data_IF_786989247144
#
_entry.id   IF_786989247144
#
_cell.length_a   1.000
_cell.length_b   1.000
_cell.length_c   1.000
_cell.angle_alpha   90.00
_cell.angle_beta   90.00
_cell.angle_gamma   90.00
#
_symmetry.space_group_name_H-M   'P 1'
#
loop_
_entity.id
_entity.type
_entity.pdbx_description
1 polymer ?
#
# COMPACT_ATOMS: atom_id res chain seq x y z
N UNK A 1 -9.90 23.60 -4.48
CA UNK A 1 -8.59 24.18 -4.95
C UNK A 1 -8.43 22.65 -4.93
N UNK A 2 -7.33 22.02 -6.06
CA UNK A 2 -6.91 20.90 -5.97
C UNK A 2 -5.68 20.37 -5.13
N UNK A 3 -5.75 19.02 -4.72
CA UNK A 3 -4.42 19.28 -3.87
C UNK A 3 -3.44 18.93 -5.02
N UNK A 4 -2.34 19.67 -5.12
CA UNK A 4 -0.99 19.09 -5.91
C UNK A 4 0.04 18.33 -5.65
N UNK A 5 0.02 17.23 -6.36
CA UNK A 5 0.53 15.76 -5.59
C UNK A 5 1.72 15.89 -7.18
N UNK A 6 3.28 15.39 -6.55
CA UNK A 6 4.09 14.74 -7.50
C UNK A 6 4.47 13.68 -7.08
N UNK A 7 4.27 12.88 -8.15
CA UNK A 7 5.20 11.57 -8.05
C UNK A 7 6.38 10.88 -8.35
N UNK A 8 7.26 10.63 -7.35
CA UNK A 8 8.91 10.53 -7.22
C UNK A 8 9.23 8.69 -7.71
N UNK A 9 9.46 8.20 -9.12
CA UNK A 9 9.21 6.85 -9.26
C UNK A 9 8.46 6.75 -10.14
N UNK A 10 7.84 6.12 -11.25
CA UNK A 10 6.68 5.90 -11.75
C UNK A 10 6.80 4.22 -12.24
N UNK A 11 7.37 3.24 -11.38
CA UNK A 11 7.11 2.53 -11.31
C UNK A 11 5.68 1.42 -11.30
N UNK A 12 5.44 0.36 -10.72
CA UNK A 12 4.20 -0.01 -10.38
C UNK A 12 3.89 0.85 -9.43
N UNK A 13 4.05 1.14 -8.04
CA UNK A 13 2.98 1.91 -7.06
C UNK A 13 2.60 3.53 -7.87
N UNK A 14 3.82 4.12 -8.45
CA UNK A 14 3.46 5.46 -8.83
C UNK A 14 2.47 5.74 -9.99
N UNK A 15 2.51 4.59 -10.86
CA UNK A 15 1.59 4.46 -11.94
C UNK A 15 0.28 3.87 -11.33
N UNK A 16 0.11 3.33 -10.03
CA UNK A 16 -1.31 2.90 -9.68
C UNK A 16 -1.68 4.05 -8.68
N UNK A 17 -0.99 4.83 -8.30
CA UNK A 17 -1.51 5.86 -7.56
C UNK A 17 -1.86 6.69 -8.69
N UNK A 18 -1.37 7.42 -9.76
CA UNK A 18 -1.43 8.00 -11.06
C UNK A 18 -3.04 7.50 -11.60
N UNK A 19 -3.22 6.40 -11.86
CA UNK A 19 -4.47 5.88 -12.34
C UNK A 19 -5.42 5.33 -10.74
N UNK A 20 -5.52 5.84 -9.81
CA UNK A 20 -6.19 6.14 -9.19
C UNK A 20 -6.52 7.41 -8.50
N UNK A 21 -5.74 8.23 -8.88
CA UNK A 21 -5.67 9.88 -8.95
C UNK A 21 -6.73 10.18 -9.57
N UNK A 22 -7.31 9.09 -11.26
CA UNK A 22 -7.95 9.54 -11.99
C UNK A 22 -9.92 9.61 -10.63
N UNK A 23 -9.84 8.52 -10.16
CA UNK A 23 -10.74 8.58 -9.30
C UNK A 23 -11.20 9.56 -8.41
N UNK A 24 -10.29 10.20 -7.45
CA UNK A 24 -10.30 11.27 -7.02
C UNK A 24 -9.65 12.74 -7.70
N UNK A 25 -11.31 13.25 -7.58
CA UNK A 25 -11.02 14.66 -8.40
C UNK A 25 -10.72 15.84 -7.83
N UNK A 26 -10.40 15.67 -6.71
CA UNK A 26 -9.77 16.44 -5.46
C UNK A 26 -8.27 16.77 -5.80
N UNK A 27 -7.67 15.44 -6.27
CA UNK A 27 -6.22 14.93 -6.45
C UNK A 27 -6.13 15.84 -7.78
N UNK A 28 -4.12 16.37 -8.27
CA UNK A 28 -4.25 16.44 -9.48
C UNK A 28 -2.44 16.18 -9.25
N UNK A 29 -2.44 15.79 -10.34
CA UNK A 29 -1.01 15.26 -10.17
C UNK A 29 -0.11 16.15 -11.57
N UNK A 30 0.67 17.01 -10.58
CA UNK A 30 1.22 18.29 -11.52
C UNK A 30 2.86 17.58 -11.76
N UNK A 31 3.37 16.82 -11.34
CA UNK A 31 4.42 16.36 -12.19
C UNK A 31 4.89 14.91 -11.93
N UNK A 32 5.59 14.17 -12.98
CA UNK A 32 6.43 12.60 -12.39
C UNK A 32 7.86 13.16 -12.59
N UNK A 33 8.78 12.22 -11.29
CA UNK A 33 10.20 12.32 -11.93
C UNK A 33 9.89 10.46 -11.72
N UNK A 34 10.88 10.20 -13.15
CA UNK A 34 11.39 8.71 -13.41
C UNK A 34 12.04 8.65 -14.36
N UNK A 35 13.72 7.93 -14.16
CA UNK A 35 14.87 7.79 -14.99
C UNK A 35 14.34 7.40 -16.72
N UNK A 36 13.54 6.94 -16.77
CA UNK A 36 12.67 6.34 -18.14
C UNK A 36 12.49 7.39 -19.10
N UNK A 37 12.93 7.58 -20.19
CA UNK A 37 12.17 8.68 -21.46
C UNK A 37 10.39 8.89 -21.18
N UNK A 38 10.11 9.94 -21.08
CA UNK A 38 8.55 9.94 -21.24
C UNK A 38 7.32 9.19 -22.54
N UNK A 39 7.91 8.99 -23.30
CA UNK A 39 7.31 7.80 -24.01
C UNK A 39 7.29 6.31 -24.08
N UNK A 40 8.02 5.74 -22.98
CA UNK A 40 8.29 4.78 -22.44
C UNK A 40 7.71 4.78 -21.53
N UNK A 41 6.93 5.65 -20.50
CA UNK A 41 6.40 5.86 -19.53
C UNK A 41 5.13 6.10 -19.61
N UNK A 42 4.52 6.92 -20.81
CA UNK A 42 3.14 6.98 -21.22
C UNK A 42 2.82 5.00 -21.49
N UNK A 43 3.81 4.55 -22.63
CA UNK A 43 4.00 3.09 -23.37
C UNK A 43 3.07 2.47 -21.51
N UNK A 44 4.21 2.45 -20.51
CA UNK A 44 4.42 1.63 -19.34
C UNK A 44 2.65 1.97 -18.86
N UNK A 45 2.30 3.37 -18.58
CA UNK A 45 0.90 3.42 -18.35
C UNK A 45 -0.45 3.06 -18.85
N UNK A 46 0.02 2.77 -20.43
CA UNK A 46 -1.05 2.94 -21.29
C UNK A 46 -1.23 0.86 -21.09
N UNK A 47 -0.56 0.59 -21.24
CA UNK A 47 -0.56 -0.86 -21.04
C UNK A 47 -0.15 -1.72 -19.74
N UNK A 48 -1.42 -2.52 -19.24
CA UNK A 48 -0.47 -3.18 -17.67
C UNK A 48 -1.22 -4.42 -17.80
N UNK A 49 -0.46 -5.76 -17.64
CA UNK A 49 -0.95 -7.27 -18.23
C UNK A 49 -2.03 -7.35 -16.52
N UNK A 50 -1.51 -6.75 -15.53
CA UNK A 50 -3.25 -7.12 -14.56
C UNK A 50 -4.04 -6.04 -14.49
N UNK A 51 -3.98 -4.81 -14.70
CA UNK A 51 -5.24 -3.55 -14.88
C UNK A 51 -5.12 -3.24 -15.49
N UNK A 52 -5.55 -4.26 -16.77
CA UNK A 52 -5.76 -3.80 -18.55
C UNK A 52 -5.04 -2.42 -18.81
N UNK A 53 -5.77 -2.03 -20.02
CA UNK A 53 -5.43 -1.16 -20.73
C UNK A 53 -5.91 0.49 -19.84
N UNK A 54 -5.11 1.28 -19.98
CA UNK A 54 -5.86 2.14 -19.60
C UNK A 54 -7.17 3.35 -19.88
N UNK A 55 -7.98 3.44 -18.77
CA UNK A 55 -9.48 4.09 -19.40
C UNK A 55 -9.08 5.11 -19.78
N UNK A 56 -8.67 5.34 -21.35
CA UNK A 56 -8.32 7.20 -21.35
C UNK A 56 -7.39 7.27 -22.51
N UNK A 57 -7.37 8.40 -22.77
CA UNK A 57 -6.01 8.72 -24.01
C UNK A 57 -4.81 8.64 -23.52
N UNK A 58 -3.71 8.19 -23.77
CA UNK A 58 -2.23 8.12 -23.09
C UNK A 58 -1.17 8.68 -24.24
N UNK A 59 -0.69 9.37 -24.54
CA UNK A 59 0.29 9.65 -25.29
C UNK A 59 1.72 10.20 -24.56
N UNK A 60 2.73 10.95 -25.30
CA UNK A 60 3.81 11.81 -24.86
C UNK A 60 3.88 12.60 -25.81
N UNK A 61 4.52 13.79 -25.34
CA UNK A 61 5.47 15.11 -26.18
C UNK A 61 6.88 15.33 -25.20
N UNK A 62 7.50 16.41 -25.98
CA UNK A 62 8.71 16.54 -25.55
C UNK A 62 9.01 16.55 -24.04
N UNK A 63 7.74 17.56 -23.39
CA UNK A 63 7.70 17.44 -22.35
C UNK A 63 7.49 16.71 -20.81
N UNK A 64 6.82 15.63 -21.35
CA UNK A 64 6.26 15.03 -20.59
C UNK A 64 4.88 13.52 -20.84
N UNK A 65 4.25 12.79 -20.22
CA UNK A 65 3.31 12.43 -20.52
C UNK A 65 2.23 12.98 -20.86
N UNK A 66 1.19 13.03 -21.84
CA UNK A 66 -0.24 13.39 -22.48
C UNK A 66 -1.39 12.39 -21.87
N UNK A 67 -1.97 13.11 -21.15
CA UNK A 67 -3.07 12.14 -20.70
C UNK A 67 -4.48 12.96 -20.52
N UNK A 68 -5.48 12.18 -21.31
CA UNK A 68 -6.68 12.73 -22.00
C UNK A 68 -6.61 14.57 -22.20
N UNK A 69 -5.65 14.69 -22.98
CA UNK A 69 -5.14 15.67 -23.84
C UNK A 69 -4.36 16.98 -22.28
N UNK A 70 -4.14 16.37 -21.34
CA UNK A 70 -3.56 16.96 -20.39
C UNK A 70 -2.39 16.63 -20.50
N UNK A 71 -0.68 17.78 -20.42
CA UNK A 71 0.17 17.34 -20.35
C UNK A 71 0.92 17.08 -19.05
N UNK A 72 1.29 16.48 -18.53
CA UNK A 72 1.83 16.10 -17.18
C UNK A 72 3.57 16.05 -17.23
N UNK A 73 4.27 16.94 -16.74
CA UNK A 73 5.73 17.04 -16.83
C UNK A 73 6.71 15.62 -16.50
N UNK A 74 7.16 15.70 -17.20
CA UNK A 74 8.28 14.30 -16.76
C UNK A 74 10.31 14.72 -16.22
N UNK A 75 10.35 14.55 -15.29
CA UNK A 75 11.98 14.81 -15.01
C UNK A 75 12.41 13.51 -14.98
N UNK A 76 13.67 13.32 -15.28
CA UNK A 76 14.80 12.55 -14.71
C UNK A 76 15.90 12.72 -13.83
N UNK A 77 15.47 13.43 -12.55
CA UNK A 77 16.65 13.71 -11.65
C UNK A 77 16.74 12.55 -10.72
N UNK A 78 18.29 12.06 -10.22
CA UNK A 78 18.70 11.14 -9.52
C UNK A 78 18.48 11.62 -8.39
N UNK A 79 18.74 12.84 -7.83
CA UNK A 79 18.63 13.89 -6.45
C UNK A 79 17.30 14.34 -6.49
N UNK A 80 16.64 13.91 -5.51
CA UNK A 80 15.33 14.94 -6.00
C UNK A 80 15.21 16.37 -5.50
N UNK A 81 16.47 16.36 -4.74
CA UNK A 81 16.49 17.90 -4.99
C UNK A 81 16.59 19.04 -5.61
N UNK A 82 16.70 18.60 -7.30
CA UNK A 82 16.67 19.19 -8.33
C UNK A 82 15.26 19.23 -8.69
N UNK A 83 14.42 18.14 -8.43
CA UNK A 83 13.16 18.47 -8.97
C UNK A 83 12.59 19.67 -8.76
N UNK A 84 11.51 20.05 -9.53
CA UNK A 84 11.05 21.51 -9.45
C UNK A 84 9.94 21.59 -9.02
N UNK A 85 9.70 21.01 -7.60
CA UNK A 85 8.54 20.55 -6.87
C UNK A 85 7.99 22.16 -6.76
N UNK A 86 8.79 23.19 -5.66
CA UNK A 86 8.58 24.21 -6.01
C UNK A 86 7.77 24.56 -7.17
N UNK A 87 8.17 24.70 -8.02
CA UNK A 87 7.76 25.17 -9.59
C UNK A 87 6.33 24.51 -10.33
N UNK A 88 5.99 23.71 -9.73
CA UNK A 88 5.16 23.03 -9.88
C UNK A 88 4.27 23.31 -8.85
N UNK A 89 4.24 23.83 -7.86
CA UNK A 89 3.72 23.81 -6.92
C UNK A 89 2.77 22.88 -5.88
N UNK A 90 4.05 21.60 -6.07
CA UNK A 90 3.70 20.23 -5.52
C UNK A 90 3.61 20.37 -3.74
N UNK A 91 2.20 19.85 -3.57
CA UNK A 91 2.44 20.11 -1.81
C UNK A 91 2.83 18.89 -0.99
N UNK A 92 2.60 17.76 -1.58
CA UNK A 92 2.52 16.30 -1.37
C UNK A 92 3.23 16.17 -2.50
N UNK A 93 4.30 15.16 -1.84
CA UNK A 93 4.93 14.33 -2.81
C UNK A 93 4.83 12.61 -2.50
N UNK A 94 4.67 12.18 -3.09
CA UNK A 94 4.67 10.81 -3.35
C UNK A 94 6.24 9.49 -3.28
N UNK A 95 6.83 9.62 -2.56
CA UNK A 95 7.99 8.46 -3.02
C UNK A 95 7.64 6.92 -3.23
N UNK A 96 8.01 6.93 -4.26
CA UNK A 96 7.62 5.25 -4.89
C UNK A 96 8.71 4.89 -5.16
N UNK A 97 10.18 5.39 -5.52
CA UNK A 97 11.57 4.72 -5.89
C UNK A 97 11.97 4.01 -4.82
N UNK A 98 11.62 3.48 -3.41
CA UNK A 98 11.73 2.69 -2.58
C UNK A 98 13.53 3.36 -1.94
N UNK A 99 13.71 4.07 -2.54
CA UNK A 99 15.47 4.84 -1.81
C UNK A 99 15.22 5.67 -0.89
N UNK A 100 14.47 6.65 -0.71
CA UNK A 100 14.15 7.57 0.12
C UNK A 100 13.04 7.37 1.20
N UNK A 101 13.63 6.62 1.51
CA UNK A 101 12.65 5.88 2.74
C UNK A 101 13.01 6.10 4.67
N UNK A 102 13.71 7.50 4.68
CA UNK A 102 13.99 7.94 5.98
C UNK A 102 14.24 9.78 5.61
N UNK A 103 13.35 9.99 6.93
CA UNK A 103 13.39 11.42 7.34
C UNK A 103 14.43 12.43 6.13
N UNK A 104 16.06 11.69 6.61
CA UNK A 104 17.36 12.22 6.19
C UNK A 104 17.50 12.20 4.49
N UNK A 105 17.02 11.00 3.75
CA UNK A 105 16.98 11.09 2.31
C UNK A 105 15.63 11.63 1.44
N UNK A 106 14.61 11.77 2.68
CA UNK A 106 13.30 12.40 1.56
C UNK A 106 13.47 14.00 2.08
N UNK A 107 14.06 14.40 2.78
CA UNK A 107 13.72 16.06 3.01
C UNK A 107 14.90 16.81 1.89
N UNK A 108 15.33 15.63 1.15
CA UNK A 108 15.55 16.20 -0.39
C UNK A 108 14.79 16.68 -1.02
N UNK A 109 13.36 16.39 -0.83
CA UNK A 109 12.15 16.69 -2.12
C UNK A 109 11.85 18.17 -1.25
N UNK A 110 11.51 18.49 0.45
CA UNK A 110 11.25 19.55 0.55
C UNK A 110 12.08 21.12 0.40
N UNK A 111 13.53 20.03 0.05
CA UNK A 111 14.74 21.50 -0.37
C UNK A 111 13.97 21.50 -1.55
N UNK A 112 13.91 21.11 -2.54
CA UNK A 112 13.09 20.80 -3.83
C UNK A 112 11.62 21.71 -3.95
N UNK A 113 11.09 21.89 -3.03
CA UNK A 113 9.63 22.87 -2.67
C UNK A 113 8.76 22.10 -2.35
N UNK A 114 8.53 20.95 -2.45
CA UNK A 114 7.27 20.30 -1.97
C UNK A 114 7.31 20.67 -0.21
N UNK A 115 6.21 20.50 -0.02
CA UNK A 115 5.82 20.58 1.79
C UNK A 115 5.54 19.56 2.34
N UNK A 116 5.34 18.54 1.63
CA UNK A 116 5.31 17.12 2.56
C UNK A 116 5.99 15.65 1.50
N UNK A 117 6.02 15.03 2.22
CA UNK A 117 6.48 13.53 1.30
C UNK A 117 5.67 12.85 2.30
N UNK A 118 4.57 11.54 0.99
CA UNK A 118 4.28 10.23 1.93
C UNK A 118 5.04 9.24 1.25
N UNK A 119 5.53 8.53 1.94
CA UNK A 119 6.73 7.31 1.14
C UNK A 119 5.53 6.26 1.05
N UNK A 120 5.71 5.34 -0.21
CA UNK A 120 4.71 4.68 -0.30
C UNK A 120 5.37 2.80 0.05
N UNK A 121 6.09 3.08 1.49
CA UNK A 121 6.41 1.88 1.35
C UNK A 121 6.97 2.02 3.21
N UNK A 122 6.88 0.72 4.07
CA UNK A 122 7.77 1.25 5.74
C UNK A 122 8.63 1.92 5.30
N UNK A 123 8.82 2.85 6.65
CA UNK A 123 9.92 3.73 5.99
C UNK A 123 11.14 3.22 6.92
N UNK A 124 12.31 3.50 6.45
CA UNK A 124 13.34 2.51 7.69
C UNK A 124 13.91 3.19 8.47
N UNK A 125 13.13 4.09 9.25
CA UNK A 125 13.49 5.23 10.72
C UNK A 125 12.42 5.43 11.22
N UNK A 126 12.38 6.48 12.57
CA UNK A 126 11.33 6.75 13.45
C UNK A 126 9.84 7.72 12.57
N UNK A 127 9.82 7.59 11.28
CA UNK A 127 8.86 8.20 10.72
C UNK A 127 8.16 7.56 10.75
N UNK A 128 6.48 8.53 11.37
CA UNK A 128 5.20 7.95 11.19
C UNK A 128 4.70 7.19 10.32
N UNK A 129 4.21 5.71 10.53
CA UNK A 129 3.36 5.04 9.40
C UNK A 129 2.09 5.21 9.74
N UNK A 130 0.83 5.34 8.82
CA UNK A 130 -0.20 5.34 9.16
C UNK A 130 -1.15 4.48 8.22
N UNK A 131 -1.96 3.40 8.42
CA UNK A 131 -3.03 2.97 7.88
C UNK A 131 -3.90 3.67 7.94
N UNK A 132 -4.87 3.66 6.87
CA UNK A 132 -6.57 4.58 7.07
C UNK A 132 -7.15 3.22 7.90
N UNK A 133 -8.09 4.18 8.33
CA UNK A 133 -8.84 3.47 9.28
C UNK A 133 -8.93 3.31 10.60
N UNK A 134 -7.45 3.32 11.03
CA UNK A 134 -6.32 2.44 11.88
C UNK A 134 -6.01 3.68 12.98
N UNK A 135 -5.36 4.48 12.38
CA UNK A 135 -4.62 5.89 13.07
C UNK A 135 -4.54 7.00 12.35
N UNK A 136 -5.33 7.40 11.78
CA UNK A 136 -5.23 8.76 10.64
C UNK A 136 -5.31 9.53 11.96
N UNK A 137 -5.92 9.41 13.19
CA UNK A 137 -6.28 10.22 13.90
C UNK A 137 -5.18 11.26 14.56
N UNK A 138 -3.82 10.19 14.52
CA UNK A 138 -2.73 10.63 15.00
C UNK A 138 -1.47 11.74 14.25
N UNK A 139 -2.10 11.67 12.96
CA UNK A 139 -1.50 12.90 12.06
C UNK A 139 -1.77 13.99 12.86
N UNK A 140 -0.73 14.49 12.61
CA UNK A 140 -0.63 16.53 12.92
C UNK A 140 0.22 16.67 11.75
N UNK A 141 0.04 18.42 11.59
CA UNK A 141 0.16 19.40 10.65
C UNK A 141 2.07 19.35 10.93
N UNK A 142 2.41 19.13 11.75
CA UNK A 142 4.26 19.13 12.35
C UNK A 142 4.99 18.18 11.57
N UNK A 143 4.03 16.85 11.17
CA UNK A 143 4.66 15.49 10.27
C UNK A 143 4.48 16.07 8.72
N UNK A 144 6.23 16.20 8.33
CA UNK A 144 6.61 16.30 6.96
C UNK A 144 6.55 15.30 6.60
N UNK A 145 7.03 14.29 6.96
CA UNK A 145 7.03 12.88 6.23
C UNK A 145 6.17 11.94 7.20
N UNK A 146 5.29 11.13 6.17
CA UNK A 146 4.63 10.10 6.43
C UNK A 146 5.23 8.75 5.96
N UNK A 147 4.59 7.85 5.97
CA UNK A 147 4.70 6.71 5.71
C UNK A 147 3.54 6.10 5.51
N UNK A 148 3.01 5.59 4.16
CA UNK A 148 1.89 4.61 4.19
C UNK A 148 1.61 3.23 4.21
N UNK A 149 2.68 3.11 5.09
CA UNK A 149 2.95 1.40 5.62
C UNK A 149 3.47 0.55 4.23
N UNK A 150 2.99 -0.95 4.51
CA UNK A 150 2.84 -1.88 3.04
C UNK A 150 1.69 -1.99 2.69
N UNK A 151 1.43 -2.83 1.95
CA UNK A 151 0.55 -2.99 1.26
C UNK A 151 -0.42 -4.49 2.00
N UNK A 152 0.71 -5.38 2.98
CA UNK A 152 0.61 -6.30 3.90
C UNK A 152 -0.44 -5.46 5.04
N UNK A 153 0.36 -4.98 5.46
CA UNK A 153 0.03 -3.91 6.52
C UNK A 153 -1.34 -3.31 6.94
N UNK A 154 -1.48 -2.71 5.35
CA UNK A 154 -2.64 -2.11 5.40
C UNK A 154 -3.86 -2.88 5.03
N UNK A 155 -3.66 -4.60 4.93
CA UNK A 155 -4.46 -5.47 5.01
C UNK A 155 -4.79 -5.97 6.23
N UNK A 156 -3.39 -6.19 7.24
CA UNK A 156 -3.53 -6.83 8.69
C UNK A 156 -4.17 -5.71 9.25
N UNK A 157 -3.85 -4.90 9.57
CA UNK A 157 -4.05 -3.90 10.69
C UNK A 157 -4.99 -3.27 10.93
N UNK A 158 -6.64 -3.56 9.67
CA UNK A 158 -8.15 -3.02 9.98
C UNK A 158 -8.48 -5.09 10.60
N UNK A 159 -8.13 -5.99 9.78
CA UNK A 159 -8.58 -7.13 10.92
C UNK A 159 -8.14 -7.33 12.47
N UNK A 160 -6.58 -7.10 12.38
CA UNK A 160 -6.37 -7.22 13.56
C UNK A 160 -7.17 -6.07 14.85
N UNK A 161 -7.05 -4.91 14.16
CA UNK A 161 -7.56 -3.76 15.59
C UNK A 161 -9.01 -4.40 15.49
N UNK A 162 -10.36 -4.82 15.13
CA UNK A 162 -11.33 -5.75 14.93
C UNK A 162 -11.07 -6.60 16.04
N UNK A 163 -9.92 -7.29 15.99
CA UNK A 163 -10.03 -8.93 16.85
C UNK A 163 -9.13 -8.14 17.86
N UNK A 164 -8.34 -6.89 18.49
CA UNK A 164 -7.95 -6.60 19.21
C UNK A 164 -9.16 -5.70 20.10
N UNK A 165 -10.02 -4.84 19.68
CA UNK A 165 -10.92 -3.87 20.09
C UNK A 165 -11.79 -4.73 20.95
N UNK A 166 -12.04 -6.05 20.64
CA UNK A 166 -13.17 -6.89 20.78
C UNK A 166 -12.31 -7.52 21.67
N UNK A 167 -12.29 -8.65 21.38
CA UNK A 167 -11.22 -9.67 22.50
C UNK A 167 -10.25 -9.77 22.91
N UNK A 168 -9.46 -8.91 22.18
CA UNK A 168 -7.59 -8.57 22.56
C UNK A 168 -7.26 -9.80 22.10
N UNK A 169 -5.44 -9.33 21.93
CA UNK A 169 -4.74 -10.54 20.93
C UNK A 169 -3.74 -10.85 22.25
N UNK A 170 -3.28 -11.83 22.58
CA UNK A 170 -1.88 -12.08 23.08
C UNK A 170 -0.97 -12.12 22.04
N UNK A 171 -1.00 -13.04 21.77
CA UNK A 171 -0.05 -13.07 20.55
C UNK A 171 -0.60 -13.87 19.45
N UNK A 172 0.32 -13.63 18.26
CA UNK A 172 -0.05 -13.64 16.53
C UNK A 172 1.03 -13.94 15.48
N UNK A 173 0.62 -14.93 14.60
CA UNK A 173 1.70 -15.20 13.76
C UNK A 173 0.84 -15.43 12.03
N UNK A 174 1.25 -14.45 11.49
CA UNK A 174 0.41 -14.07 10.13
C UNK A 174 1.92 -14.62 9.06
N UNK A 175 1.21 -15.32 8.42
CA UNK A 175 1.29 -15.47 6.58
C UNK A 175 0.73 -14.79 5.48
N UNK A 176 1.39 -14.26 4.77
CA UNK A 176 1.14 -13.26 3.92
C UNK A 176 1.32 -14.48 2.71
N UNK A 177 0.54 -14.94 2.09
CA UNK A 177 0.77 -16.08 0.90
C UNK A 177 0.60 -14.45 -0.49
N UNK A 178 1.80 -13.88 -1.39
CA UNK A 178 2.32 -12.61 -2.16
C UNK A 178 2.47 -12.74 -3.20
N UNK A 179 1.49 -12.23 -4.10
CA UNK A 179 1.99 -12.30 -5.32
C UNK A 179 3.04 -11.84 -5.57
N UNK A 180 3.94 -12.09 -6.43
CA UNK A 180 5.04 -11.72 -7.65
C UNK A 180 5.26 -10.33 -7.63
N UNK A 181 6.34 -9.59 -6.98
CA UNK A 181 6.81 -8.01 -7.23
C UNK A 181 7.92 -7.99 -8.12
N UNK A 182 7.87 -6.52 -8.60
CA UNK A 182 9.05 -6.26 -9.39
C UNK A 182 10.73 -6.25 -8.64
N UNK A 183 10.96 -6.64 -7.61
CA UNK A 183 12.14 -7.00 -7.07
C UNK A 183 12.11 -8.62 -7.03
N UNK A 184 11.46 -9.19 -7.42
CA UNK A 184 11.98 -10.97 -7.75
C UNK A 184 12.33 -10.64 -9.09
N UNK A 185 13.30 -12.37 -9.53
CA UNK A 185 13.71 -12.41 -10.76
C UNK A 185 12.22 -13.64 -11.30
N UNK A 186 12.43 -12.72 -12.73
CA UNK A 186 11.80 -13.71 -13.62
C UNK A 186 12.45 -15.04 -13.81
N UNK A 187 13.45 -15.48 -13.35
CA UNK A 187 14.29 -16.27 -14.23
C UNK A 187 15.36 -16.52 -12.74
N UNK A 188 16.41 -17.95 -12.43
CA UNK A 188 17.08 -17.41 -11.76
C UNK A 188 17.86 -16.70 -11.58
N UNK A 189 18.32 -15.65 -10.88
CA UNK A 189 19.84 -14.75 -10.81
C UNK A 189 20.25 -14.50 -9.70
N UNK A 190 21.22 -13.54 -9.88
CA UNK A 190 22.06 -13.07 -8.42
C UNK A 190 20.93 -12.41 -8.11
N UNK A 191 21.15 -12.50 -6.60
CA UNK A 191 20.80 -11.58 -5.12
C UNK A 191 21.39 -11.92 -3.67
N UNK A 192 22.66 -11.34 -4.03
CA UNK A 192 23.65 -11.62 -2.48
C UNK A 192 22.90 -11.25 -0.96
N UNK A 193 22.14 -10.31 -1.17
CA UNK A 193 21.54 -10.37 0.34
C UNK A 193 19.87 -11.16 0.47
N UNK A 194 19.35 -11.70 -0.55
CA UNK A 194 18.21 -12.70 -0.43
C UNK A 194 18.20 -13.71 -1.67
N UNK A 195 18.72 -15.03 -1.00
CA UNK A 195 19.53 -16.09 -2.27
C UNK A 195 18.19 -16.73 -2.69
N UNK A 196 16.93 -16.44 -1.96
CA UNK A 196 15.54 -16.94 -2.33
C UNK A 196 15.06 -16.34 -3.22
N UNK A 197 15.10 -15.13 -3.17
CA UNK A 197 14.42 -13.98 -3.69
C UNK A 197 15.18 -13.79 -4.65
N UNK A 198 16.37 -14.23 -5.23
CA UNK A 198 17.28 -14.71 -6.65
C UNK A 198 16.54 -15.84 -7.63
N UNK A 199 15.81 -17.19 -6.96
CA UNK A 199 14.84 -18.04 -7.53
C UNK A 199 13.93 -17.54 -8.61
N UNK A 200 13.81 -17.85 -9.45
CA UNK A 200 12.45 -18.00 -10.57
C UNK A 200 11.35 -17.83 -9.83
N UNK A 201 10.38 -16.76 -10.01
CA UNK A 201 8.80 -16.13 -8.84
C UNK A 201 8.24 -16.76 -10.10
N UNK A 202 8.16 -17.37 -11.24
CA UNK A 202 6.89 -18.21 -11.89
C UNK A 202 7.21 -19.37 -11.90
N UNK A 203 8.03 -19.79 -11.13
CA UNK A 203 7.97 -21.55 -10.91
C UNK A 203 8.31 -22.00 -9.19
N UNK A 204 8.08 -20.65 -8.41
CA UNK A 204 8.31 -21.73 -6.67
C UNK A 204 7.61 -20.71 -6.22
N UNK A 205 7.23 -21.48 -4.91
CA UNK A 205 7.06 -20.92 -3.96
C UNK A 205 8.12 -20.29 -3.08
N UNK A 206 7.98 -19.24 -2.37
CA UNK A 206 9.36 -18.61 -2.29
C UNK A 206 9.42 -17.99 -1.22
N UNK A 207 9.88 -18.62 0.21
CA UNK A 207 9.82 -17.45 1.90
C UNK A 207 10.31 -16.60 1.93
N UNK A 208 9.80 -15.76 1.98
CA UNK A 208 10.29 -14.73 1.89
C UNK A 208 10.17 -13.68 3.80
N UNK A 209 11.55 -13.16 4.10
CA UNK A 209 11.17 -12.39 5.49
C UNK A 209 9.87 -11.01 5.28
N UNK A 210 9.44 -10.73 6.13
CA UNK A 210 8.38 -9.50 6.04
C UNK A 210 8.46 -8.45 7.01
N UNK A 211 8.30 -7.47 7.20
CA UNK A 211 8.22 -6.45 8.84
C UNK A 211 6.91 -5.88 8.86
N UNK A 212 6.28 -6.31 7.60
CA UNK A 212 4.61 -6.15 8.19
C UNK A 212 3.60 -6.62 9.31
N UNK A 213 3.89 -7.35 9.78
CA UNK A 213 3.12 -7.79 11.12
C UNK A 213 4.12 -6.91 12.04
N UNK A 214 5.28 -6.98 12.11
CA UNK A 214 5.99 -5.56 12.85
C UNK A 214 5.48 -4.40 12.98
N UNK A 215 5.45 -4.09 11.87
CA UNK A 215 4.61 -3.13 11.46
C UNK A 215 3.65 -2.53 12.22
N UNK A 216 2.29 -3.07 12.15
CA UNK A 216 1.14 -3.44 12.95
C UNK A 216 1.63 -2.76 14.49
N UNK A 217 2.36 -3.17 15.23
CA UNK A 217 2.78 -2.69 16.48
C UNK A 217 2.90 -1.07 16.55
N UNK A 218 3.76 -0.30 15.23
CA UNK A 218 3.65 0.64 15.29
C UNK A 218 2.14 1.25 14.80
N UNK A 219 1.16 0.46 14.35
CA UNK A 219 0.06 1.93 14.06
C UNK A 219 -0.95 1.48 15.30
N UNK A 220 -0.61 0.21 15.51
CA UNK A 220 -1.62 -0.32 16.81
C UNK A 220 -0.68 -0.73 18.06
N UNK A 221 -0.25 0.46 18.82
CA UNK A 221 0.60 0.41 19.69
C UNK A 221 0.29 -1.01 21.07
N UNK A 222 -0.53 -1.29 21.14
CA UNK A 222 -1.17 -2.33 21.92
C UNK A 222 -0.83 -3.25 21.39
N UNK A 223 -0.44 -3.69 20.31
CA UNK A 223 -0.40 -4.80 19.71
C UNK A 223 1.49 -5.13 19.43
N UNK A 224 2.19 -4.24 19.91
CA UNK A 224 3.44 -3.82 19.49
C UNK A 224 4.42 -5.43 20.76
N UNK A 225 5.06 -5.84 19.88
CA UNK A 225 5.28 -7.43 20.13
C UNK A 225 4.53 -8.60 20.41
N UNK A 226 3.27 -8.54 19.72
CA UNK A 226 1.89 -9.97 19.75
C UNK A 226 1.97 -10.21 18.54
N UNK A 227 2.59 -9.41 17.18
CA UNK A 227 2.22 -9.65 15.90
C UNK A 227 4.01 -10.06 15.53
N UNK A 228 4.05 -11.38 14.73
CA UNK A 228 5.18 -11.28 13.28
C UNK A 228 4.69 -12.27 12.60
N UNK A 229 5.72 -12.37 11.62
CA UNK A 229 4.82 -13.47 10.53
C UNK A 229 5.87 -13.05 9.43
N UNK A 230 5.62 -13.94 8.49
CA UNK A 230 6.70 -14.28 6.84
C UNK A 230 5.67 -13.91 5.91
N UNK A 231 6.22 -14.47 4.82
CA UNK A 231 5.41 -14.19 3.25
C UNK A 231 5.87 -15.34 2.54
N UNK A 232 4.89 -15.84 1.87
CA UNK A 232 5.38 -17.08 0.86
C UNK A 232 5.35 -15.90 -0.36
N UNK A 233 6.11 -16.30 -1.58
CA UNK A 233 6.02 -15.48 -2.63
C UNK A 233 5.38 -16.69 -3.41
N UNK A 234 4.40 -16.46 -4.20
CA UNK A 234 3.76 -17.69 -5.49
C UNK A 234 3.13 -16.62 -6.61
N UNK A 235 3.66 -17.71 -7.45
CA UNK A 235 3.57 -17.24 -8.99
C UNK A 235 2.51 -16.91 -9.61
N UNK A 236 1.48 -15.71 -8.61
CA UNK A 236 0.76 -14.49 -9.12
C UNK A 236 1.06 -13.18 -9.56
N UNK A 237 0.50 -12.65 -10.48
CA UNK A 237 1.22 -11.49 -10.68
C UNK A 237 0.66 -10.25 -10.04
N UNK A 238 -0.65 -10.38 -9.26
CA UNK A 238 -1.24 -9.12 -8.61
C UNK A 238 -2.48 -10.02 -7.55
N UNK A 239 -2.56 -9.79 -6.51
CA UNK A 239 -3.65 -10.31 -5.31
C UNK A 239 -2.97 -10.91 -3.94
N UNK A 240 -2.85 -10.67 -2.91
CA UNK A 240 -2.58 -11.48 -1.97
C UNK A 240 -3.55 -11.83 -1.04
N UNK A 241 -3.06 -13.08 0.19
CA UNK A 241 -3.95 -13.09 1.34
C UNK A 241 -3.43 -12.96 2.35
N UNK A 242 -3.58 -12.70 3.44
CA UNK A 242 -3.00 -12.78 5.20
C UNK A 242 -3.82 -13.62 5.29
N UNK A 243 -2.96 -14.80 6.02
CA UNK A 243 -3.32 -15.77 6.76
C UNK A 243 -3.27 -14.89 8.26
N UNK A 244 -3.50 -14.93 9.76
CA UNK A 244 -3.41 -14.38 10.56
C UNK A 244 -4.03 -15.83 11.42
N UNK A 245 -3.08 -16.10 12.28
CA UNK A 245 -3.63 -17.15 13.29
C UNK A 245 -3.32 -16.49 14.59
N UNK A 246 -3.84 -16.01 15.44
CA UNK A 246 -4.27 -15.76 16.62
C UNK A 246 -4.89 -16.11 17.93
N UNK A 247 -4.35 -16.03 19.21
CA UNK A 247 -4.38 -16.54 20.34
C UNK A 247 -5.41 -15.46 20.84
N UNK A 248 -6.69 -15.31 20.85
CA UNK A 248 -7.34 -14.08 22.02
C UNK A 248 -7.30 -14.50 23.67
N UNK A 249 -7.42 -12.96 24.04
CA UNK A 249 -7.47 -12.71 25.54
C UNK A 249 -8.71 -13.01 25.84
N UNK A 250 -9.93 -12.96 25.24
CA UNK A 250 -11.41 -13.35 25.81
C UNK A 250 -11.67 -14.36 24.11
N UNK A 251 -12.42 -15.26 24.78
CA UNK A 251 -13.06 -16.39 23.97
C UNK A 251 -14.30 -15.95 23.11
N UNK A 252 -14.43 -15.88 21.85
CA UNK A 252 -15.13 -15.46 20.68
C UNK A 252 -15.48 -16.90 20.01
N UNK A 253 -17.18 -17.04 20.07
CA UNK A 253 -17.46 -18.27 18.64
C UNK A 253 -17.14 -17.44 17.38
N UNK A 254 -16.19 -18.61 15.88
CA UNK A 254 -15.98 -18.00 14.87
C UNK A 254 -17.10 -16.73 14.46
N UNK A 255 -18.55 -17.18 14.37
CA UNK A 255 -19.91 -16.52 14.08
C UNK A 255 -19.64 -15.27 14.87
N UNK A 256 -19.29 -15.09 16.31
CA UNK A 256 -19.22 -13.82 16.27
C UNK A 256 -17.86 -13.02 15.79
N UNK A 257 -16.91 -13.70 15.56
CA UNK A 257 -16.02 -12.94 14.56
C UNK A 257 -16.31 -12.70 13.14
N UNK A 258 -17.00 -13.15 12.57
CA UNK A 258 -17.71 -12.90 11.38
C UNK A 258 -18.46 -12.00 11.24
N UNK A 259 -19.33 -11.56 12.50
CA UNK A 259 -20.65 -11.09 12.71
C UNK A 259 -19.78 -9.58 12.89
N UNK A 260 -18.45 -9.43 13.64
CA UNK A 260 -17.92 -8.25 14.07
C UNK A 260 -17.39 -7.40 12.73
N UNK A 261 -16.47 -8.79 12.21
CA UNK A 261 -15.42 -8.34 10.84
C UNK A 261 -16.53 -7.81 9.59
N UNK A 262 -18.28 -7.84 9.53
CA UNK A 262 -19.22 -7.74 8.82
C UNK A 262 -19.53 -6.18 9.53
N UNK A 263 -20.21 -6.09 10.61
CA UNK A 263 -20.25 -4.69 11.32
C UNK A 263 -19.17 -3.56 11.09
N UNK A 264 -18.31 -4.03 11.53
CA UNK A 264 -17.17 -2.45 10.73
C UNK A 264 -16.92 -2.71 9.48
N UNK A 265 -16.84 -3.66 8.06
CA UNK A 265 -16.95 -3.07 7.01
C UNK A 265 -18.00 -2.12 6.82
N UNK A 266 -19.25 -2.69 6.81
CA UNK A 266 -20.32 -2.02 6.57
C UNK A 266 -20.36 -0.45 7.55
N UNK A 267 -19.50 -0.15 8.55
CA UNK A 267 -19.81 0.75 9.71
C UNK A 267 -18.11 1.51 9.10
N UNK A 268 -17.53 1.61 10.51
CA UNK A 268 -16.06 2.37 10.82
C UNK A 268 -14.84 1.95 10.18
N UNK A 269 -14.97 1.17 9.60
CA UNK A 269 -14.21 0.71 8.40
C UNK A 269 -14.46 0.35 6.58
N UNK A 270 -15.90 1.02 6.66
CA UNK A 270 -16.23 1.03 5.59
C UNK A 270 -15.39 2.03 4.32
N UNK A 271 -14.72 0.76 2.90
CA UNK A 271 -14.21 1.72 1.98
C UNK A 271 -12.17 0.99 2.36
N UNK A 272 -12.60 -0.08 3.31
CA UNK A 272 -11.11 -0.03 4.27
C UNK A 272 -11.47 -1.77 4.07
N UNK A 273 -11.90 -2.03 4.95
CA UNK A 273 -12.40 -3.33 5.06
C UNK A 273 -13.61 -3.86 4.49
N UNK A 274 -13.27 -5.09 3.01
CA UNK A 274 -14.82 -5.71 3.00
C UNK A 274 -15.16 -7.04 3.83
N UNK A 275 -16.14 -7.90 3.48
CA UNK A 275 -16.51 -8.77 4.10
C UNK A 275 -17.19 -9.61 2.64
N UNK A 276 -16.73 -10.88 2.81
CA UNK A 276 -17.31 -11.79 2.00
C UNK A 276 -17.21 -13.43 2.35
N UNK A 277 -18.64 -14.05 2.16
CA UNK A 277 -18.83 -14.91 2.71
C UNK A 277 -19.65 -16.26 1.87
N UNK A 278 -18.83 -15.70 0.16
CA UNK A 278 -18.91 -16.47 -1.10
C UNK A 278 -17.78 -17.08 -1.03
N UNK A 279 -17.49 -18.30 -2.40
CA UNK A 279 -16.36 -19.37 -2.43
C UNK A 279 -15.39 -18.60 -3.92
N UNK A 280 -14.74 -17.40 -3.32
CA UNK A 280 -13.90 -16.67 -4.05
C UNK A 280 -12.32 -16.75 -3.63
N UNK A 281 -11.66 -16.90 -5.09
CA UNK A 281 -10.10 -16.12 -4.35
C UNK A 281 -9.63 -15.32 -5.53
N UNK A 282 -8.33 -15.37 -5.36
CA UNK A 282 -7.41 -13.78 -5.66
C UNK A 282 -8.02 -13.25 -7.06
N UNK A 283 -8.18 -13.90 -7.99
CA UNK A 283 -8.68 -13.04 -8.86
C UNK A 283 -9.52 -12.37 -9.03
N UNK A 284 -10.61 -12.80 -8.07
CA UNK A 284 -11.56 -11.88 -7.73
C UNK A 284 -12.03 -10.52 -7.41
N UNK A 285 -10.54 -10.10 -6.74
CA UNK A 285 -10.37 -9.00 -6.20
C UNK A 285 -9.03 -8.14 -6.70
N UNK A 286 -9.16 -8.37 -8.16
CA UNK A 286 -8.31 -7.36 -9.20
C UNK A 286 -8.97 -6.29 -9.26
N UNK A 287 -8.13 -5.39 -8.59
CA UNK A 287 -8.85 -3.47 -8.91
C UNK A 287 -9.64 -3.68 -7.64
N UNK A 288 -10.00 -4.39 -6.61
CA UNK A 288 -10.50 -3.94 -5.48
C UNK A 288 -9.65 -2.58 -4.34
N UNK A 289 -10.09 -1.74 -4.47
CA UNK A 289 -9.95 -0.03 -3.42
C UNK A 289 -9.65 -0.31 -2.30
N UNK A 290 -10.24 -1.29 -1.63
CA UNK A 290 -10.02 -2.06 -0.15
C UNK A 290 -9.28 -2.23 -0.26
N UNK A 291 -8.61 -2.31 1.53
CA UNK A 291 -7.17 -3.22 1.41
C UNK A 291 -7.30 -4.29 2.16
N UNK A 292 -8.77 -4.74 2.36
CA UNK A 292 -8.56 -5.45 3.60
C UNK A 292 -9.59 -6.30 3.45
N UNK A 293 -9.98 -7.49 2.49
CA UNK A 293 -11.31 -8.50 2.06
C UNK A 293 -11.39 -9.83 3.25
N UNK A 294 -12.13 -9.30 4.69
CA UNK A 294 -12.44 -10.34 5.24
C UNK A 294 -12.66 -11.73 4.50
N UNK A 295 -12.40 -13.15 4.36
CA UNK A 295 -13.04 -14.12 4.24
C UNK A 295 -13.51 -15.22 5.01
N UNK A 296 -15.10 -14.81 5.31
CA UNK A 296 -15.93 -15.63 6.60
C UNK A 296 -15.35 -17.33 6.49
N UNK A 297 -15.39 -17.77 5.00
CA UNK A 297 -15.70 -19.24 4.90
C UNK A 297 -14.37 -19.71 5.17
N UNK A 298 -13.26 -18.86 4.54
CA UNK A 298 -11.76 -19.49 4.71
C UNK A 298 -10.75 -19.59 6.19
N UNK A 299 -11.54 -18.88 7.23
CA UNK A 299 -11.00 -19.12 8.27
C UNK A 299 -11.93 -20.28 9.04
N UNK A 300 -10.98 -21.00 10.57
CA UNK A 300 -11.20 -21.73 11.13
C UNK A 300 -11.25 -21.20 12.42
N UNK A 301 -11.57 -21.82 13.17
CA UNK A 301 -11.34 -21.83 14.87
C UNK A 301 -10.82 -23.08 15.37
N UNK A 302 -10.02 -23.38 16.23
CA UNK A 302 -9.76 -24.39 17.10
C UNK A 302 -10.62 -24.57 18.16
N UNK A 303 -10.02 -24.04 18.73
CA UNK A 303 -11.07 -23.55 20.18
C UNK A 303 -11.75 -21.67 20.05
N UNK A 304 -12.24 -21.80 21.31
CA UNK A 304 -12.91 -20.17 21.14
C UNK A 304 -11.94 -19.44 21.28
N UNK A 305 -10.88 -19.49 21.68
CA UNK A 305 -9.40 -18.69 21.60
C UNK A 305 -8.32 -18.49 21.01
N UNK A 306 -8.09 -19.25 19.91
CA UNK A 306 -7.40 -19.95 19.17
C UNK A 306 -8.00 -20.09 17.71
N UNK A 307 -7.64 -18.63 16.85
CA UNK A 307 -8.45 -19.10 15.84
C UNK A 307 -7.56 -18.82 14.87
N UNK A 308 -7.73 -18.66 13.53
CA UNK A 308 -7.49 -18.44 12.09
C UNK A 308 -8.31 -17.45 11.44
N UNK A 309 -7.74 -16.28 10.67
CA UNK A 309 -8.53 -15.46 9.94
C UNK A 309 -8.05 -15.13 8.66
N UNK A 310 -8.73 -14.93 7.65
CA UNK A 310 -8.41 -14.90 6.12
C UNK A 310 -8.52 -13.64 5.89
N UNK A 311 -7.72 -12.51 5.30
CA UNK A 311 -7.71 -11.09 4.53
C UNK A 311 -7.31 -11.27 2.88
N UNK A 312 -8.01 -10.74 1.76
CA UNK A 312 -7.39 -10.44 0.65
C UNK A 312 -7.37 -9.33 0.42
N UNK A 313 -6.44 -8.52 -0.55
CA UNK A 313 -5.60 -7.71 -0.68
C UNK A 313 -5.17 -7.54 -2.08
N UNK A 314 -5.71 -6.19 -3.18
CA UNK A 314 -5.27 -6.22 -4.55
C UNK A 314 -3.64 -5.35 -3.50
N UNK A 315 -2.77 -5.92 -3.76
CA UNK A 315 -1.79 -5.11 -3.33
C UNK A 315 -0.88 -4.25 -4.05
N UNK A 316 -1.65 -3.58 -5.49
CA UNK A 316 -0.84 -2.53 -5.66
C UNK A 316 -2.23 -1.22 -6.14
N UNK A 317 -3.36 -1.65 -6.37
CA UNK A 317 -4.84 -0.39 -6.66
C UNK A 317 -5.02 -0.28 -5.10
N UNK A 318 -5.55 -1.40 -4.80
CA UNK A 318 -6.04 -0.87 -3.34
C UNK A 318 -5.45 -0.50 -2.08
N UNK A 319 -3.88 -0.45 -1.61
CA UNK A 319 -2.59 0.19 -1.48
C UNK A 319 -2.39 1.64 -2.00
N UNK A 320 -2.44 1.61 -2.94
CA UNK A 320 -1.85 2.86 -3.98
C UNK A 320 -3.56 3.89 -3.66
N UNK A 321 -4.60 3.75 -3.65
CA UNK A 321 -5.90 4.34 -3.22
C UNK A 321 -5.65 4.96 -1.86
N UNK A 322 -5.01 4.21 -1.02
CA UNK A 322 -4.69 4.49 0.56
C UNK A 322 -3.76 5.65 0.85
N UNK A 323 -2.73 5.50 -0.46
CA UNK A 323 -2.07 6.78 -0.38
C UNK A 323 -2.41 8.08 -0.47
N UNK A 324 -3.59 7.75 -1.87
CA UNK A 324 -4.34 9.02 -1.92
C UNK A 324 -5.93 9.64 -1.15
N UNK A 325 -5.73 8.50 0.00
CA UNK A 325 -7.10 8.54 1.00
C UNK A 325 -6.33 9.35 2.07
N UNK A 326 -4.75 9.03 2.53
CA UNK A 326 -3.96 9.61 3.43
C UNK A 326 -3.80 11.04 2.92
N UNK A 327 -3.25 11.07 1.51
CA UNK A 327 -2.85 12.67 1.53
C UNK A 327 -4.05 13.37 1.60
N UNK A 328 -5.75 13.37 1.28
CA UNK A 328 -6.77 13.93 1.26
C UNK A 328 -6.79 13.98 3.14
N UNK A 329 -6.30 12.85 3.76
CA UNK A 329 -6.77 13.07 5.16
C UNK A 329 -5.35 14.35 6.05
N UNK A 330 -4.39 14.32 5.57
CA UNK A 330 -3.33 15.07 5.53
C UNK A 330 -3.88 16.89 4.92
N UNK A 331 -4.34 16.77 4.42
CA UNK A 331 -4.58 17.57 3.76
C UNK A 331 -5.81 18.40 4.19
N UNK A 332 -6.76 17.93 4.91
CA UNK A 332 -7.94 18.52 5.46
C UNK A 332 -7.26 18.74 6.90
N UNK A 333 -6.18 18.33 7.41
CA UNK A 333 -5.62 18.18 8.63
C UNK A 333 -4.73 19.75 8.69
N UNK A 334 -3.80 19.75 7.81
CA UNK A 334 -3.19 20.62 7.26
C UNK A 334 -3.51 22.27 6.65
N UNK A 335 -4.83 22.26 6.38
CA UNK A 335 -6.06 23.56 6.09
C UNK A 335 -6.77 23.66 6.77
N UNK A 336 -7.13 23.07 8.30
CA UNK A 336 -8.35 23.46 9.42
C UNK A 336 -7.60 24.36 9.83
#
# INVERSE_FOLDING_TARGET
>A
MSIKVGINGFGRIGRMVFRASLNHPEIEIVGINDLCPADYLAYMLKYDTMHGQFAGEVSSNETGIVVNGKTIPVYAERDPANIPWGKLEAEYVVESTGLFLTKEKAQAHLKAGAKKVVMSAPSKDDTPMFVCGVNLDKYTPDMDFVSNASCTTNCLAPIAKVLNDNWGITDSLMTTVHSSTASQKTVDGVSMKDWRGGRAASGNIIPSSTGAAKAVGKVIPELNGKLTGMSMRVPTLDVSVVDLTVNLAKPAKYEEICAAMKAASEGELKGILGYTDEAVVSSDFLGDTRTSIFDADAGIALTDTFVKVVSWYDNEIGYSNKVLELIKHMYSVDHK
#
